data_IF_208306983750
#
_entry.id   IF_208306983750
#
_cell.length_a   1.000
_cell.length_b   1.000
_cell.length_c   1.000
_cell.angle_alpha   90.00
_cell.angle_beta   90.00
_cell.angle_gamma   90.00
#
_symmetry.space_group_name_H-M   'P 1'
#
loop_
_entity.id
_entity.type
_entity.pdbx_description
1 polymer ?
#
# COMPACT_ATOMS: atom_id res chain seq x y z
N UNK A 1 -47.29 -4.45 -38.60
CA UNK A 1 -45.97 -4.25 -38.62
C UNK A 1 -45.63 -3.30 -39.64
N UNK A 2 -46.03 -3.63 -40.49
CA UNK A 2 -45.82 -2.36 -41.79
C UNK A 2 -45.66 -0.74 -41.22
N UNK A 3 -46.66 -0.52 -40.47
CA UNK A 3 -46.63 1.02 -39.88
C UNK A 3 -45.35 1.03 -38.86
N UNK A 4 -44.93 0.35 -38.13
CA UNK A 4 -43.39 0.00 -37.39
C UNK A 4 -42.31 0.61 -37.83
N UNK A 5 -42.56 0.13 -38.87
CA UNK A 5 -41.07 0.14 -40.11
C UNK A 5 -41.22 1.27 -40.75
N UNK A 6 -42.18 1.67 -41.19
CA UNK A 6 -42.43 3.22 -41.97
C UNK A 6 -41.92 4.29 -40.74
N UNK A 7 -42.71 4.52 -39.55
CA UNK A 7 -41.97 4.96 -38.61
C UNK A 7 -40.29 5.14 -38.13
N UNK A 8 -39.87 4.00 -37.98
CA UNK A 8 -38.34 3.42 -37.95
C UNK A 8 -37.39 4.19 -39.51
N UNK A 9 -38.31 3.82 -40.14
CA UNK A 9 -37.60 4.48 -41.77
C UNK A 9 -37.49 6.08 -41.49
N UNK A 10 -38.34 6.55 -41.42
CA UNK A 10 -38.68 8.23 -41.26
C UNK A 10 -37.68 8.22 -39.75
N UNK A 11 -37.63 7.46 -38.76
CA UNK A 11 -36.90 8.62 -37.49
C UNK A 11 -35.33 8.32 -38.46
N UNK A 12 -35.00 7.01 -39.25
CA UNK A 12 -34.09 6.65 -39.47
C UNK A 12 -33.05 8.31 -40.49
N UNK A 13 -34.28 8.72 -41.02
CA UNK A 13 -34.14 9.57 -42.13
C UNK A 13 -33.72 10.91 -41.31
N UNK A 14 -34.72 11.09 -40.37
CA UNK A 14 -34.55 12.37 -39.76
C UNK A 14 -32.99 12.39 -38.50
N UNK A 15 -32.78 11.39 -38.17
CA UNK A 15 -31.59 11.08 -37.60
C UNK A 15 -30.48 11.79 -38.59
N UNK A 16 -30.29 10.89 -39.53
CA UNK A 16 -29.25 11.32 -40.79
C UNK A 16 -29.73 12.93 -40.87
N UNK A 17 -30.65 13.67 -41.27
CA UNK A 17 -30.62 14.79 -41.94
C UNK A 17 -30.19 16.00 -40.06
N UNK A 18 -30.79 15.45 -39.37
CA UNK A 18 -30.19 16.14 -37.85
C UNK A 18 -28.47 16.46 -37.83
N UNK A 19 -27.97 14.87 -37.96
CA UNK A 19 -26.72 14.90 -37.60
C UNK A 19 -26.11 15.44 -38.85
N UNK A 20 -26.09 15.45 -39.99
CA UNK A 20 -25.60 16.68 -41.41
C UNK A 20 -25.91 17.88 -41.12
N UNK A 21 -27.06 18.22 -40.22
CA UNK A 21 -26.92 19.59 -40.10
C UNK A 21 -26.18 20.44 -39.11
N UNK A 22 -26.14 19.01 -37.67
CA UNK A 22 -25.14 19.34 -36.62
C UNK A 22 -23.56 19.82 -37.59
N UNK A 23 -23.29 18.86 -38.57
CA UNK A 23 -21.89 18.69 -38.70
C UNK A 23 -20.61 18.62 -37.57
N UNK A 24 -19.75 19.50 -37.92
CA UNK A 24 -18.97 20.23 -36.91
C UNK A 24 -19.49 21.07 -35.58
N UNK A 25 -20.26 21.53 -36.03
CA UNK A 25 -20.85 22.74 -35.06
C UNK A 25 -20.63 22.49 -33.53
N UNK A 26 -19.85 23.35 -32.87
CA UNK A 26 -19.96 23.71 -31.31
C UNK A 26 -20.33 24.25 -30.71
N UNK A 27 -21.41 25.49 -31.17
CA UNK A 27 -22.30 26.75 -31.00
C UNK A 27 -23.66 27.01 -31.57
N UNK A 28 -24.31 27.12 -31.07
CA UNK A 28 -25.67 27.36 -31.67
C UNK A 28 -25.56 28.06 -32.90
N UNK A 29 -24.49 29.18 -32.84
CA UNK A 29 -23.96 30.12 -34.41
C UNK A 29 -23.53 29.17 -35.50
N UNK A 30 -22.96 28.41 -35.16
CA UNK A 30 -22.54 27.43 -36.60
C UNK A 30 -23.17 26.58 -37.06
N UNK A 31 -24.31 26.51 -36.50
CA UNK A 31 -25.77 25.88 -37.39
C UNK A 31 -25.80 26.49 -38.26
N UNK A 32 -26.09 25.60 -39.23
CA UNK A 32 -26.83 26.01 -40.36
C UNK A 32 -28.44 26.11 -40.51
N UNK A 33 -28.73 27.48 -41.68
CA UNK A 33 -29.84 27.99 -41.62
C UNK A 33 -31.26 27.24 -41.29
N UNK A 34 -30.85 25.95 -41.90
CA UNK A 34 -31.82 24.52 -42.46
C UNK A 34 -31.78 24.05 -40.76
N UNK A 35 -30.78 23.90 -39.47
CA UNK A 35 -31.19 23.22 -38.73
C UNK A 35 -32.15 23.35 -37.55
N UNK A 36 -32.90 24.54 -37.45
CA UNK A 36 -34.51 25.08 -37.02
C UNK A 36 -35.58 24.01 -37.66
N UNK A 37 -35.37 23.83 -38.99
CA UNK A 37 -36.18 23.43 -39.97
C UNK A 37 -36.53 21.82 -39.78
N UNK A 38 -34.94 20.83 -39.51
CA UNK A 38 -34.50 20.05 -38.60
C UNK A 38 -35.08 19.40 -37.51
N UNK A 39 -35.02 19.98 -36.70
CA UNK A 39 -35.38 20.06 -35.62
C UNK A 39 -36.72 20.03 -35.52
N UNK A 40 -37.70 20.67 -36.02
CA UNK A 40 -39.11 20.37 -36.45
C UNK A 40 -39.30 19.41 -36.58
N UNK A 41 -38.78 18.99 -37.93
CA UNK A 41 -38.94 17.66 -38.41
C UNK A 41 -38.70 16.07 -37.77
N UNK A 42 -38.05 16.62 -36.88
CA UNK A 42 -37.74 15.51 -36.13
C UNK A 42 -39.06 15.67 -34.74
N UNK A 43 -39.09 16.68 -34.59
CA UNK A 43 -40.34 16.59 -33.58
C UNK A 43 -41.41 16.26 -33.64
N UNK A 44 -41.50 16.20 -35.16
CA UNK A 44 -43.25 16.32 -35.49
C UNK A 44 -42.85 14.50 -35.82
N UNK A 45 -41.82 13.85 -35.96
CA UNK A 45 -41.82 12.23 -35.85
C UNK A 45 -41.66 11.87 -34.68
N UNK A 46 -41.17 12.48 -33.87
CA UNK A 46 -40.87 12.15 -32.26
C UNK A 46 -42.34 12.14 -31.71
N UNK A 47 -43.26 12.65 -32.02
CA UNK A 47 -44.86 13.26 -31.70
C UNK A 47 -45.95 11.96 -31.84
N UNK A 48 -45.75 11.76 -33.50
CA UNK A 48 -46.08 10.37 -34.17
C UNK A 48 -45.55 8.88 -32.96
N UNK A 49 -44.45 9.06 -33.35
CA UNK A 49 -44.14 7.70 -32.40
C UNK A 49 -44.61 7.97 -30.81
N UNK A 50 -44.64 9.06 -30.02
CA UNK A 50 -45.17 9.36 -28.81
C UNK A 50 -46.17 8.68 -28.97
N UNK A 51 -47.32 9.49 -29.71
CA UNK A 51 -48.71 8.74 -29.60
C UNK A 51 -48.92 7.46 -29.74
N UNK A 52 -47.75 6.47 -30.72
CA UNK A 52 -48.72 5.37 -31.46
C UNK A 52 -47.34 4.25 -31.03
N UNK A 53 -46.73 4.52 -30.15
CA UNK A 53 -45.58 3.49 -29.91
C UNK A 53 -45.12 3.81 -28.33
N UNK A 54 -45.81 4.51 -27.29
CA UNK A 54 -45.43 5.11 -26.21
C UNK A 54 -45.90 3.76 -25.15
N UNK A 55 -45.13 3.20 -24.80
CA UNK A 55 -45.87 1.80 -23.89
C UNK A 55 -45.21 2.54 -22.34
N UNK A 56 -45.94 2.85 -21.28
CA UNK A 56 -45.75 3.50 -19.95
C UNK A 56 -44.30 1.80 -19.98
N UNK A 57 -45.16 0.50 -20.15
CA UNK A 57 -44.38 -0.72 -19.11
C UNK A 57 -42.98 -1.07 -19.99
N UNK A 58 -43.28 -0.82 -21.52
CA UNK A 58 -41.60 -1.19 -22.02
C UNK A 58 -40.67 -0.13 -21.96
N UNK A 59 -40.99 1.48 -21.36
CA UNK A 59 -40.05 2.13 -21.13
C UNK A 59 -39.49 2.03 -19.69
N UNK A 60 -40.66 1.47 -19.11
CA UNK A 60 -40.16 0.86 -17.59
C UNK A 60 -38.89 0.01 -17.31
N UNK A 61 -39.26 -0.99 -18.84
CA UNK A 61 -38.47 -2.32 -18.60
C UNK A 61 -37.47 -1.87 -19.25
N UNK A 62 -37.08 -0.82 -20.35
CA UNK A 62 -35.83 0.13 -20.71
C UNK A 62 -35.03 0.45 -20.03
N UNK A 63 -35.63 1.36 -18.98
CA UNK A 63 -34.48 2.22 -18.05
C UNK A 63 -34.57 1.30 -16.86
N UNK A 64 -35.00 0.37 -16.77
CA UNK A 64 -34.59 -0.86 -15.35
C UNK A 64 -33.39 -1.63 -16.10
N UNK A 65 -32.98 -2.11 -17.57
CA UNK A 65 -32.08 -2.51 -18.12
C UNK A 65 -30.83 -1.93 -18.41
N UNK A 66 -31.47 -0.28 -18.37
CA UNK A 66 -29.72 0.72 -18.31
C UNK A 66 -29.74 0.97 -17.19
N UNK A 67 -30.48 0.68 -15.76
CA UNK A 67 -30.11 1.03 -14.38
C UNK A 67 -29.13 -0.14 -14.36
N UNK A 68 -29.50 -1.17 -14.29
CA UNK A 68 -29.08 -2.67 -14.53
C UNK A 68 -27.81 -2.51 -14.73
N UNK A 69 -27.37 -2.51 -16.18
CA UNK A 69 -26.46 -2.04 -17.00
C UNK A 69 -25.58 -0.83 -16.53
N UNK A 70 -26.01 -0.12 -16.42
CA UNK A 70 -25.17 0.96 -15.81
C UNK A 70 -24.25 0.24 -14.32
N UNK A 71 -25.04 -0.24 -13.21
CA UNK A 71 -24.71 -0.19 -12.11
C UNK A 71 -23.79 -1.45 -12.26
N UNK A 72 -23.61 -2.78 -13.02
CA UNK A 72 -22.75 -3.05 -13.62
C UNK A 72 -21.84 -2.72 -13.66
N UNK A 73 -21.70 -1.59 -14.76
CA UNK A 73 -20.43 -0.90 -14.90
C UNK A 73 -19.56 -0.19 -13.87
N UNK A 74 -20.52 0.60 -13.20
CA UNK A 74 -19.82 0.81 -11.78
C UNK A 74 -19.54 -0.44 -10.82
N UNK A 75 -19.64 -0.93 -10.67
CA UNK A 75 -19.46 -2.02 -10.04
C UNK A 75 -17.98 -2.50 -11.04
N UNK A 76 -17.82 -2.69 -11.71
CA UNK A 76 -16.60 -3.30 -12.59
C UNK A 76 -15.51 -1.96 -12.22
N UNK A 77 -16.24 -0.47 -12.85
CA UNK A 77 -14.91 0.36 -12.63
C UNK A 77 -14.62 0.68 -11.40
N UNK A 78 -15.29 0.28 -10.16
CA UNK A 78 -15.10 -0.02 -8.47
C UNK A 78 -14.16 -0.63 -8.42
N UNK A 79 -14.38 -2.19 -9.10
CA UNK A 79 -12.89 -3.45 -8.64
C UNK A 79 -11.88 -2.75 -9.29
N UNK A 80 -12.06 -2.54 -10.29
CA UNK A 80 -10.55 -1.86 -11.31
C UNK A 80 -10.05 -0.94 -10.74
N UNK A 81 -10.46 0.01 -9.78
CA UNK A 81 -10.08 1.21 -8.98
C UNK A 81 -9.40 1.10 -7.40
N UNK A 82 -9.93 -0.45 -7.01
CA UNK A 82 -9.52 -1.14 -6.01
C UNK A 82 -8.33 -1.63 -6.17
N UNK A 83 -8.21 -2.22 -7.12
CA UNK A 83 -7.41 -3.00 -7.42
C UNK A 83 -5.88 -1.93 -8.18
N UNK A 84 -6.05 -0.83 -8.55
CA UNK A 84 -4.84 -0.10 -9.12
C UNK A 84 -4.76 0.90 -7.72
N UNK A 85 -5.55 1.09 -6.82
CA UNK A 85 -4.95 1.51 -5.40
C UNK A 85 -4.19 0.62 -4.58
N UNK A 86 -4.60 -0.51 -4.74
CA UNK A 86 -3.67 -1.87 -4.26
C UNK A 86 -2.64 -1.77 -4.63
N UNK A 87 -2.71 -1.66 -6.00
CA UNK A 87 -1.16 -2.08 -6.76
C UNK A 87 -0.13 -0.48 -6.66
N UNK A 88 -1.17 0.22 -6.70
CA UNK A 88 -0.13 1.76 -6.24
C UNK A 88 0.70 1.84 -4.99
N UNK A 89 -0.41 1.54 -4.04
CA UNK A 89 0.02 1.36 -2.24
C UNK A 89 1.14 -0.05 -2.32
N UNK A 90 1.38 -0.70 -3.22
CA UNK A 90 2.69 -1.82 -3.70
C UNK A 90 3.86 -1.31 -3.89
N UNK A 91 3.51 -0.76 -5.22
CA UNK A 91 4.34 -0.73 -6.12
C UNK A 91 5.55 0.97 -5.99
N UNK A 92 6.58 -0.22 -5.61
CA UNK A 92 7.95 0.38 -6.14
C UNK A 92 8.61 1.43 -6.67
N UNK A 93 8.63 2.76 -7.20
CA UNK A 93 8.76 3.43 -8.19
C UNK A 93 10.01 3.18 -8.78
N UNK A 94 10.15 2.80 -10.10
CA UNK A 94 10.86 2.54 -11.17
C UNK A 94 12.42 2.43 -10.51
N UNK A 95 12.67 3.98 -10.94
CA UNK A 95 14.19 4.33 -10.10
C UNK A 95 14.86 3.72 -8.68
N UNK A 96 13.84 3.85 -7.63
CA UNK A 96 14.08 2.99 -6.39
C UNK A 96 14.64 1.95 -6.86
N UNK A 97 13.66 1.01 -7.20
CA UNK A 97 13.90 -0.39 -7.82
C UNK A 97 14.89 -0.94 -8.33
N UNK A 98 15.45 0.28 -9.57
CA UNK A 98 16.88 -0.27 -10.08
C UNK A 98 17.62 0.61 -8.81
N UNK A 99 17.72 1.26 -8.10
CA UNK A 99 18.82 1.65 -7.46
C UNK A 99 19.33 0.47 -6.46
N UNK A 100 18.20 0.21 -5.40
CA UNK A 100 18.19 -1.33 -4.59
C UNK A 100 18.91 -2.50 -5.75
N UNK A 101 18.59 -2.70 -6.61
CA UNK A 101 19.00 -3.86 -7.95
C UNK A 101 20.33 -4.04 -8.14
N UNK A 102 21.11 -2.32 -8.59
CA UNK A 102 22.24 -2.11 -8.42
C UNK A 102 23.16 -2.26 -7.34
N UNK A 103 22.69 -1.68 -6.15
CA UNK A 103 23.03 -1.90 -4.74
C UNK A 103 23.61 -2.98 -4.40
N UNK A 104 22.72 -4.11 -4.70
CA UNK A 104 22.55 -5.82 -4.65
C UNK A 104 23.78 -6.29 -5.83
N UNK A 105 24.01 -6.04 -6.69
CA UNK A 105 24.61 -6.43 -7.61
C UNK A 105 26.15 -5.79 -6.76
N UNK A 106 26.29 -4.60 -6.52
CA UNK A 106 27.72 -4.16 -6.26
C UNK A 106 27.83 -5.10 -5.16
N UNK A 107 27.15 -5.26 -3.87
CA UNK A 107 27.48 -6.06 -2.82
C UNK A 107 27.66 -7.15 -3.08
N UNK A 108 27.56 -7.99 -3.72
CA UNK A 108 27.30 -9.50 -4.16
C UNK A 108 28.88 -9.37 -5.13
N UNK A 109 29.61 -8.46 -5.83
CA UNK A 109 30.50 -8.25 -6.31
C UNK A 109 31.86 -8.02 -5.54
N UNK A 110 31.93 -7.24 -4.43
CA UNK A 110 32.49 -6.91 -3.87
C UNK A 110 32.89 -8.13 -2.83
N UNK A 111 34.71 -8.38 -2.83
CA UNK A 111 35.40 -9.10 -1.85
C UNK A 111 34.83 -9.60 -0.63
N UNK A 112 34.41 -10.69 -0.28
CA UNK A 112 33.76 -10.77 1.57
C UNK A 112 34.32 -10.11 2.75
N UNK A 113 35.93 -9.62 2.88
CA UNK A 113 36.58 -9.15 3.51
C UNK A 113 36.28 -7.32 3.48
N UNK A 114 35.60 -6.85 2.37
CA UNK A 114 34.93 -5.47 1.98
C UNK A 114 33.94 -5.27 2.82
N UNK A 115 32.85 -6.60 2.69
CA UNK A 115 31.55 -6.36 3.03
C UNK A 115 31.09 -6.73 4.74
N UNK A 116 32.69 -6.30 5.59
CA UNK A 116 32.13 -6.38 7.05
C UNK A 116 31.86 -5.09 7.65
N UNK A 117 30.82 -4.79 8.28
CA UNK A 117 30.67 -3.21 9.30
C UNK A 117 32.15 -2.98 10.29
N UNK A 118 32.51 -1.91 10.58
CA UNK A 118 33.48 -1.84 11.85
C UNK A 118 32.36 -1.89 13.24
N UNK A 119 33.23 -2.48 13.97
CA UNK A 119 32.65 -2.13 15.29
C UNK A 119 31.45 -3.24 15.72
N UNK A 120 31.47 -4.54 15.14
CA UNK A 120 30.93 -5.41 15.67
C UNK A 120 31.31 -5.85 16.71
N UNK A 121 31.91 -5.96 17.43
CA UNK A 121 31.89 -5.69 18.95
C UNK A 121 30.87 -5.11 20.02
N UNK A 122 30.48 -4.28 19.39
CA UNK A 122 29.65 -3.31 19.87
C UNK A 122 27.96 -4.09 19.81
N UNK A 123 27.40 -5.19 18.95
CA UNK A 123 26.22 -5.70 18.88
C UNK A 123 26.09 -6.26 19.71
N UNK A 124 26.24 -6.61 20.83
CA UNK A 124 25.82 -7.20 21.92
C UNK A 124 25.88 -6.28 23.26
N UNK A 125 26.82 -5.24 23.69
CA UNK A 125 26.95 -4.56 24.07
C UNK A 125 26.01 -3.57 24.55
N UNK A 126 24.92 -4.08 26.61
CA UNK A 126 24.02 -3.35 26.65
C UNK A 126 24.21 -1.99 27.38
N UNK A 127 24.98 -1.83 27.27
CA UNK A 127 25.27 -0.50 27.57
C UNK A 127 25.32 0.74 26.72
N UNK A 128 25.28 -0.08 25.11
CA UNK A 128 25.00 0.97 24.37
C UNK A 128 23.29 1.19 24.01
N UNK A 129 23.52 1.66 22.90
CA UNK A 129 21.85 2.36 22.16
C UNK A 129 21.81 1.81 21.23
N UNK A 130 21.33 0.35 21.55
CA UNK A 130 20.73 -0.46 20.34
C UNK A 130 18.85 -0.11 19.49
N UNK A 131 19.37 0.08 18.82
CA UNK A 131 17.74 0.28 17.45
C UNK A 131 17.77 -1.13 16.70
N UNK A 132 16.10 -1.35 16.73
CA UNK A 132 15.88 -2.87 15.84
C UNK A 132 14.95 -1.46 14.89
N UNK A 133 15.29 -1.95 13.62
CA UNK A 133 14.69 -1.32 12.56
C UNK A 133 14.52 -2.02 11.39
N UNK A 134 12.81 -2.34 10.92
CA UNK A 134 13.09 -3.57 9.70
C UNK A 134 11.90 -3.31 8.50
N UNK A 135 12.94 -3.49 7.77
CA UNK A 135 12.74 -2.39 6.53
C UNK A 135 13.18 -3.22 5.11
N UNK A 136 12.13 -3.68 4.10
CA UNK A 136 12.53 -3.82 2.87
C UNK A 136 13.28 -2.88 1.66
N UNK A 137 12.81 -1.23 2.35
CA UNK A 137 13.22 -0.24 1.35
C UNK A 137 14.54 0.75 2.15
N UNK A 138 15.53 0.17 1.57
CA UNK A 138 16.64 1.14 1.81
C UNK A 138 17.02 2.35 1.61
N UNK A 139 15.97 3.04 1.25
CA UNK A 139 16.18 4.36 1.61
C UNK A 139 15.14 4.69 2.68
N UNK A 140 14.14 4.34 2.99
CA UNK A 140 13.28 4.28 4.44
C UNK A 140 14.03 4.35 5.15
N UNK A 141 14.91 2.98 5.30
CA UNK A 141 16.12 2.71 6.71
C UNK A 141 16.91 3.59 6.17
N UNK A 142 17.68 4.26 5.59
CA UNK A 142 18.88 5.07 5.39
C UNK A 142 18.26 6.64 6.10
N UNK A 143 16.96 6.87 5.99
CA UNK A 143 16.54 8.39 6.28
C UNK A 143 16.23 7.80 7.86
N UNK A 144 15.59 7.08 8.34
CA UNK A 144 15.32 6.91 9.78
C UNK A 144 16.78 6.53 10.32
N UNK A 145 17.80 6.32 10.25
CA UNK A 145 19.31 6.06 11.09
C UNK A 145 19.94 7.12 10.65
N UNK A 146 19.76 8.29 9.40
CA UNK A 146 21.00 9.03 9.12
C UNK A 146 19.92 10.39 10.01
N UNK A 147 18.52 10.63 10.41
CA UNK A 147 18.17 11.08 11.14
C UNK A 147 18.19 11.11 12.27
N UNK A 148 18.19 9.76 13.24
CA UNK A 148 18.51 9.48 14.30
C UNK A 148 19.77 9.77 14.69
N UNK A 149 20.93 9.73 13.84
CA UNK A 149 22.23 10.11 14.20
C UNK A 149 22.73 11.31 14.17
N UNK A 150 22.29 12.01 12.91
CA UNK A 150 22.38 13.42 13.15
C UNK A 150 21.82 14.19 14.30
N UNK A 151 20.69 14.07 14.95
CA UNK A 151 20.57 14.48 16.04
C UNK A 151 20.80 13.84 17.39
N UNK A 152 21.60 12.73 17.30
CA UNK A 152 22.30 11.86 18.44
C UNK A 152 23.54 13.19 19.22
N UNK A 153 22.93 13.08 19.82
CA UNK A 153 24.36 13.67 21.16
C UNK A 153 25.84 13.06 21.10
N UNK A 154 25.94 11.68 21.10
CA UNK A 154 27.13 10.84 21.15
C UNK A 154 26.48 9.75 19.86
N UNK A 155 27.04 9.98 18.52
CA UNK A 155 26.47 9.14 17.46
C UNK A 155 27.02 7.72 17.66
N UNK A 156 28.27 7.46 18.16
CA UNK A 156 29.78 6.71 18.23
C UNK A 156 28.87 5.37 19.47
N UNK A 157 27.74 5.95 20.09
CA UNK A 157 27.15 5.01 20.88
C UNK A 157 26.03 4.11 21.02
N UNK A 158 25.39 4.45 19.35
CA UNK A 158 24.04 4.42 18.73
C UNK A 158 24.78 2.72 17.47
N UNK A 159 23.70 1.76 17.72
CA UNK A 159 23.63 0.54 17.28
C UNK A 159 22.45 0.16 16.64
N UNK A 160 22.66 0.20 15.06
CA UNK A 160 21.21 -0.05 14.35
C UNK A 160 21.31 -1.56 14.14
N UNK A 161 20.56 -2.37 14.42
CA UNK A 161 19.74 -3.58 13.53
C UNK A 161 18.98 -3.40 12.57
N UNK A 162 19.44 -3.83 11.79
CA UNK A 162 18.45 -3.62 10.42
C UNK A 162 18.03 -5.01 9.95
N UNK A 163 16.87 -5.84 10.18
CA UNK A 163 16.68 -6.69 9.26
C UNK A 163 15.64 -6.37 8.34
N UNK A 164 15.98 -6.94 7.20
CA UNK A 164 15.58 -7.12 6.06
C UNK A 164 15.45 -8.26 5.54
N UNK A 165 14.12 -9.22 4.06
CA UNK A 165 14.47 -10.03 3.44
C UNK A 165 15.56 -10.40 2.60
N UNK A 166 15.88 -11.57 2.32
CA UNK A 166 16.84 -11.85 1.27
C UNK A 166 16.74 -10.99 0.11
N UNK A 167 15.90 -10.87 -0.62
CA UNK A 167 15.94 -10.07 -1.98
C UNK A 167 16.65 -8.49 -1.36
N UNK A 168 16.43 -7.91 -0.48
CA UNK A 168 17.01 -6.52 -0.55
C UNK A 168 17.87 -6.27 0.82
N UNK A 169 18.82 -7.59 0.93
CA UNK A 169 20.04 -8.07 2.15
C UNK A 169 21.20 -7.45 1.56
N UNK A 170 21.96 -7.56 0.61
CA UNK A 170 22.29 -7.06 -0.69
C UNK A 170 22.75 -5.60 -1.08
N UNK A 171 21.13 -4.92 -1.02
CA UNK A 171 21.37 -3.81 -1.21
C UNK A 171 21.68 -2.68 -0.07
N UNK A 172 21.07 -3.24 0.99
CA UNK A 172 20.63 -2.38 2.31
C UNK A 172 22.19 -2.80 3.12
N UNK A 173 23.26 -3.85 2.77
CA UNK A 173 24.38 -4.33 2.86
C UNK A 173 25.66 -3.14 2.09
N UNK A 174 24.81 -2.74 1.13
CA UNK A 174 26.07 -2.10 0.24
C UNK A 174 25.57 -0.58 0.63
N UNK A 175 24.36 -0.04 0.52
CA UNK A 175 23.65 1.19 0.88
C UNK A 175 25.11 1.40 2.36
N UNK A 176 24.87 1.17 3.15
CA UNK A 176 25.44 1.64 4.83
C UNK A 176 26.99 1.34 4.40
N UNK A 177 27.42 0.75 3.80
CA UNK A 177 29.04 0.59 3.36
C UNK A 177 29.26 1.81 2.64
N UNK A 178 29.09 1.88 1.39
CA UNK A 178 29.09 2.87 0.98
C UNK A 178 28.80 4.52 1.58
N UNK A 179 27.73 4.33 2.79
CA UNK A 179 27.08 5.66 3.23
C UNK A 179 27.39 5.40 4.57
N UNK A 180 28.65 5.17 5.17
CA UNK A 180 28.34 5.03 6.96
C UNK A 180 27.57 5.92 7.64
N UNK A 181 26.72 5.77 8.44
CA UNK A 181 26.11 7.09 9.27
C UNK A 181 27.19 7.20 10.60
N UNK A 182 28.05 8.09 9.99
CA UNK A 182 28.82 8.49 10.94
C UNK A 182 29.72 7.76 12.15
N UNK A 183 29.41 7.57 13.41
CA UNK A 183 30.46 6.63 13.97
C UNK A 183 29.69 5.60 14.31
N UNK A 184 27.88 5.24 14.29
CA UNK A 184 27.53 4.43 14.67
C UNK A 184 27.74 3.24 13.99
N UNK A 185 27.32 1.90 14.70
CA UNK A 185 27.42 0.77 14.78
C UNK A 185 26.60 0.49 13.68
N UNK A 186 26.74 0.10 12.42
CA UNK A 186 25.30 -0.92 11.65
C UNK A 186 25.69 -2.71 11.39
N UNK A 187 24.31 -2.89 11.57
CA UNK A 187 24.61 -4.61 11.48
C UNK A 187 23.16 -4.64 10.65
N UNK A 188 23.44 -5.56 9.36
CA UNK A 188 22.58 -6.12 8.41
C UNK A 188 22.27 -7.21 8.81
N UNK A 189 21.04 -7.74 9.06
CA UNK A 189 20.36 -9.02 9.33
C UNK A 189 19.56 -9.41 8.38
N UNK A 190 19.11 -10.89 7.55
CA UNK A 190 18.58 -11.98 6.84
C UNK A 190 17.53 -12.32 7.49
N UNK A 191 16.15 -12.07 7.76
CA UNK A 191 14.96 -12.93 8.15
C UNK A 191 15.12 -14.27 8.16
N UNK A 192 15.77 -14.28 6.73
CA UNK A 192 15.40 -15.88 6.17
C UNK A 192 16.28 -16.70 7.18
N UNK A 193 17.34 -15.71 7.65
CA UNK A 193 18.50 -17.27 8.01
C UNK A 193 18.30 -16.72 9.48
N UNK A 194 17.05 -16.68 9.71
CA UNK A 194 16.22 -16.68 11.58
C UNK A 194 15.69 -18.08 11.66
N UNK A 195 16.74 -18.92 11.58
CA UNK A 195 16.67 -21.03 12.11
C UNK A 195 14.75 -20.99 12.94
N UNK A 196 14.94 -19.76 14.60
CA UNK A 196 13.71 -19.91 15.10
C UNK A 196 12.51 -19.53 14.75
N UNK A 197 12.21 -18.67 13.48
CA UNK A 197 11.68 -17.94 12.51
C UNK A 197 10.47 -19.38 11.84
N UNK A 198 10.11 -20.27 12.22
CA UNK A 198 9.42 -21.22 11.07
C UNK A 198 7.71 -21.03 11.45
N UNK A 199 7.18 -22.06 10.88
CA UNK A 199 5.67 -22.40 11.37
C UNK A 199 4.61 -22.98 12.24
N UNK A 200 6.15 -23.77 13.04
CA UNK A 200 5.73 -24.73 14.60
C UNK A 200 5.58 -23.46 15.50
N UNK A 201 6.72 -22.25 15.41
CA UNK A 201 6.65 -21.48 16.17
C UNK A 201 6.36 -19.63 15.92
N UNK A 202 5.51 -19.52 14.69
CA UNK A 202 4.94 -18.21 14.59
C UNK A 202 3.92 -18.84 13.84
N UNK A 203 2.87 -17.97 14.85
CA UNK A 203 1.20 -18.57 13.94
C UNK A 203 1.10 -17.55 12.71
N UNK A 204 1.54 -16.44 12.36
CA UNK A 204 1.81 -15.84 11.28
C UNK A 204 2.42 -16.27 10.25
N UNK A 205 3.69 -17.15 11.07
CA UNK A 205 3.92 -17.76 9.18
C UNK A 205 3.39 -18.86 8.91
N UNK A 206 2.56 -19.74 9.77
CA UNK A 206 1.70 -20.88 9.51
C UNK A 206 0.69 -20.81 9.16
N UNK A 207 -0.13 -19.48 9.29
CA UNK A 207 -0.69 -18.81 8.27
C UNK A 207 -0.49 -18.36 6.66
N UNK A 208 0.44 -17.92 6.94
CA UNK A 208 0.89 -17.17 5.19
C UNK A 208 1.52 -18.39 4.42
N UNK A 209 1.42 -19.56 5.40
CA UNK A 209 2.20 -20.53 4.43
C UNK A 209 0.51 -21.65 4.24
N UNK A 210 0.09 -21.19 4.85
CA UNK A 210 -1.58 -21.99 4.26
C UNK A 210 -1.95 -22.24 3.22
N UNK A 211 -2.47 -22.97 2.75
CA UNK A 211 -3.01 -23.37 0.90
C UNK A 211 -4.19 -22.45 0.89
N UNK A 212 -4.81 -22.39 1.96
CA UNK A 212 -5.87 -21.26 1.67
C UNK A 212 -5.32 -19.54 1.57
N UNK A 213 -4.37 -19.54 2.11
CA UNK A 213 -4.32 -17.78 2.03
C UNK A 213 -3.06 -17.63 0.87
N UNK A 214 -2.95 -18.80 0.14
CA UNK A 214 -1.90 -18.68 -0.76
C UNK A 214 -2.85 -18.61 -2.04
N UNK A 215 -4.04 -19.39 -2.03
CA UNK A 215 -4.73 -19.19 -3.08
C UNK A 215 -5.78 -17.68 -3.36
N UNK A 216 -6.37 -17.14 -1.75
CA UNK A 216 -7.15 -16.48 -2.15
C UNK A 216 -5.75 -15.26 -2.29
N UNK A 217 -4.48 -14.97 -2.12
CA UNK A 217 -3.42 -13.97 -2.46
C UNK A 217 -2.71 -13.93 -4.22
N UNK A 218 -2.68 -15.43 -4.46
CA UNK A 218 -2.42 -15.80 -5.72
C UNK A 218 -2.66 -16.23 -6.87
N UNK A 219 -3.88 -17.04 -6.41
CA UNK A 219 -4.71 -16.81 -7.44
C UNK A 219 -6.17 -15.93 -8.19
N UNK A 220 -5.75 -14.83 -8.42
CA UNK A 220 -6.28 -13.70 -8.81
C UNK A 220 -7.01 -13.89 -9.86
N UNK A 221 -7.46 -15.10 -10.45
CA UNK A 221 -8.32 -14.88 -11.60
C UNK A 221 -9.79 -15.59 -11.74
N UNK A 222 -9.92 -16.87 -10.92
CA UNK A 222 -11.04 -17.70 -11.18
C UNK A 222 -11.57 -18.30 -9.97
N UNK A 223 -12.48 -17.35 -8.84
CA UNK A 223 -12.94 -18.01 -7.72
C UNK A 223 -14.44 -17.44 -8.66
N UNK A 224 -15.30 -17.93 -9.63
CA UNK A 224 -16.55 -18.14 -9.57
C UNK A 224 -17.85 -18.70 -8.77
N UNK A 225 -16.72 -18.67 -7.69
CA UNK A 225 -17.97 -19.34 -6.52
C UNK A 225 -18.24 -18.43 -5.66
N UNK A 226 -19.69 -17.85 -5.79
CA UNK A 226 -20.09 -16.81 -5.31
C UNK A 226 -20.76 -17.24 -3.68
N UNK A 227 -20.00 -17.58 -3.03
CA UNK A 227 -20.18 -18.28 -1.69
C UNK A 227 -18.70 -17.74 -0.57
N UNK A 228 -18.01 -17.09 -0.56
CA UNK A 228 -16.92 -16.72 0.35
C UNK A 228 -17.40 -15.22 0.68
N UNK A 229 -18.40 -15.29 1.79
CA UNK A 229 -18.68 -13.67 2.05
C UNK A 229 -17.57 -12.98 2.42
N UNK A 230 -18.19 -11.69 2.09
CA UNK A 230 -17.81 -10.47 2.54
C UNK A 230 -16.73 -10.48 3.82
N UNK A 231 -16.57 -11.22 5.10
CA UNK A 231 -15.84 -11.32 6.18
C UNK A 231 -14.62 -10.55 5.89
N UNK A 232 -13.79 -10.93 5.18
CA UNK A 232 -12.24 -10.55 5.39
C UNK A 232 -11.49 -10.18 4.06
N UNK A 233 -12.30 -8.82 4.02
CA UNK A 233 -11.71 -7.68 3.27
C UNK A 233 -10.69 -6.90 3.69
N UNK A 234 -10.72 -6.98 5.34
CA UNK A 234 -9.16 -6.58 5.95
C UNK A 234 -7.93 -7.51 5.35
N UNK A 235 -7.95 -8.42 5.33
CA UNK A 235 -6.96 -9.42 5.10
C UNK A 235 -6.37 -9.37 3.80
N UNK A 236 -6.57 -8.49 2.93
CA UNK A 236 -5.84 -7.97 1.68
C UNK A 236 -4.75 -6.94 2.12
N UNK A 237 -5.30 -6.42 3.23
CA UNK A 237 -3.73 -5.24 3.18
C UNK A 237 -2.42 -5.94 3.55
N UNK A 238 -1.19 -5.60 2.72
CA UNK A 238 -0.10 -5.97 2.03
C UNK A 238 0.49 -6.24 3.17
N UNK A 239 0.06 -5.28 4.09
CA UNK A 239 1.39 -5.23 5.50
C UNK A 239 1.03 -6.42 6.20
N UNK A 240 0.07 -7.43 6.11
CA UNK A 240 0.20 -8.45 6.62
C UNK A 240 1.05 -9.74 6.44
N UNK A 241 1.31 -9.35 5.03
CA UNK A 241 2.23 -10.65 3.85
C UNK A 241 3.69 -10.44 4.54
N UNK A 242 4.23 -9.03 4.63
CA UNK A 242 5.58 -8.81 4.79
C UNK A 242 5.83 -9.38 6.51
N UNK A 243 7.09 -10.69 6.36
CA UNK A 243 7.20 -11.20 8.00
C UNK A 243 7.89 -9.60 8.76
N UNK A 244 8.73 -8.93 8.09
CA UNK A 244 9.36 -7.81 8.77
C UNK A 244 8.44 -6.75 9.16
N UNK A 245 6.90 -7.10 9.19
CA UNK A 245 6.12 -6.25 9.98
C UNK A 245 5.37 -6.28 11.55
N UNK A 246 5.94 -8.12 11.56
CA UNK A 246 5.65 -9.58 12.57
C UNK A 246 6.90 -9.08 13.41
N UNK A 247 7.95 -8.67 13.04
CA UNK A 247 9.13 -9.68 13.65
C UNK A 247 9.51 -8.22 14.75
N UNK A 248 8.23 -7.48 15.05
CA UNK A 248 8.84 -7.01 16.30
C UNK A 248 7.58 -7.02 17.67
N UNK A 249 6.97 -8.36 17.74
CA UNK A 249 6.83 -9.13 19.16
C UNK A 249 7.95 -10.10 18.96
N UNK A 250 8.57 -10.37 18.58
CA UNK A 250 10.04 -11.26 18.08
C UNK A 250 11.06 -10.60 18.79
N UNK A 251 11.27 -9.10 19.32
CA UNK A 251 12.09 -8.73 19.90
C UNK A 251 13.43 -9.07 20.69
N UNK A 252 12.49 -9.88 21.99
CA UNK A 252 13.05 -10.35 22.49
C UNK A 252 14.08 -11.69 22.07
N UNK A 253 13.19 -12.63 21.68
CA UNK A 253 14.00 -13.57 20.42
C UNK A 253 14.95 -13.16 19.61
N UNK A 254 14.99 -12.38 19.20
CA UNK A 254 15.97 -11.66 17.98
C UNK A 254 17.02 -11.16 19.11
N UNK A 255 17.16 -10.55 19.97
CA UNK A 255 18.16 -9.56 20.71
C UNK A 255 18.24 -10.39 22.10
N UNK A 256 18.02 -11.22 22.63
CA UNK A 256 18.19 -11.86 24.11
C UNK A 256 18.70 -11.58 25.27
N UNK A 257 20.31 -10.77 24.33
CA UNK A 257 21.36 -10.43 25.27
C UNK A 257 21.24 -9.06 25.33
N UNK A 258 20.64 -8.31 25.07
CA UNK A 258 20.35 -6.96 25.32
C UNK A 258 18.82 -6.73 26.47
N UNK A 259 19.40 -5.72 27.65
CA UNK A 259 18.53 -5.32 28.39
C UNK A 259 17.22 -4.44 27.71
N UNK A 260 17.77 -3.20 26.90
CA UNK A 260 16.63 -2.38 26.25
C UNK A 260 16.55 -2.30 24.96
N UNK A 261 15.98 -2.74 23.88
CA UNK A 261 16.17 -2.64 22.76
C UNK A 261 14.72 -1.31 22.32
N UNK A 262 15.23 -0.31 21.53
CA UNK A 262 13.90 0.77 20.58
C UNK A 262 13.55 0.01 19.34
N UNK A 263 12.46 -0.09 19.41
CA UNK A 263 11.88 -0.19 17.57
C UNK A 263 11.71 0.62 17.18
N UNK A 264 12.04 0.58 15.70
CA UNK A 264 11.91 2.56 15.08
C UNK A 264 10.92 1.38 13.95
N UNK A 265 9.97 2.33 13.20
CA UNK A 265 9.28 1.70 11.95
C UNK A 265 10.10 2.82 10.86
N UNK A 266 9.74 2.20 9.69
CA UNK A 266 10.96 2.75 8.80
C UNK A 266 10.11 4.03 7.87
N UNK A 267 8.75 4.75 8.41
CA UNK A 267 8.34 5.74 8.27
C UNK A 267 8.02 6.97 8.97
N UNK A 268 9.66 6.96 9.54
CA UNK A 268 9.79 8.28 10.75
C UNK A 268 10.74 9.00 10.19
N UNK A 269 11.32 10.21 11.27
CA UNK A 269 12.32 10.76 10.93
C UNK A 269 12.36 11.35 12.17
N UNK A 270 13.48 11.02 12.58
CA UNK A 270 13.85 11.45 14.08
C UNK A 270 14.67 12.75 14.53
N UNK A 271 13.87 13.80 14.98
CA UNK A 271 13.94 15.22 15.16
C UNK A 271 15.08 15.35 16.97
N UNK A 272 14.55 14.81 16.99
CA UNK A 272 15.47 14.71 18.72
C UNK A 272 16.49 13.36 18.97
N UNK A 273 17.20 13.58 19.97
CA UNK A 273 18.21 12.60 20.52
C UNK A 273 17.35 11.93 21.60
N UNK A 274 17.41 10.71 20.86
CA UNK A 274 16.60 9.35 21.70
C UNK A 274 16.82 8.80 22.70
N UNK A 275 18.00 9.28 23.03
CA UNK A 275 18.68 8.71 24.69
C UNK A 275 18.08 8.69 25.62
N UNK A 276 17.55 9.90 26.18
CA UNK A 276 16.28 10.01 26.92
C UNK A 276 15.24 9.06 27.40
N UNK A 277 14.83 8.52 25.85
CA UNK A 277 13.81 6.97 26.23
C UNK A 277 14.45 5.62 26.79
N UNK A 278 15.80 5.41 26.96
CA UNK A 278 16.85 4.77 27.69
C UNK A 278 16.09 5.10 28.94
N UNK A 279 16.08 5.98 29.79
CA UNK A 279 16.25 6.37 31.39
C UNK A 279 14.48 6.35 31.29
N UNK A 280 13.78 6.06 30.91
CA UNK A 280 12.50 5.95 31.30
C UNK A 280 12.40 4.60 31.99
N UNK A 281 11.86 4.60 33.17
CA UNK A 281 11.48 3.66 34.38
C UNK A 281 10.15 3.48 33.63
N UNK A 282 10.05 1.38 33.29
CA UNK A 282 8.93 0.83 32.77
C UNK A 282 8.12 0.29 33.65
N UNK A 283 8.29 0.47 34.93
CA UNK A 283 7.56 0.50 36.46
C UNK A 283 6.99 -1.22 36.01
N UNK A 284 8.33 -1.98 36.00
CA UNK A 284 7.80 -3.78 35.72
C UNK A 284 6.89 -4.58 34.18
N UNK A 285 6.98 -3.29 33.35
CA UNK A 285 6.48 -3.05 32.11
C UNK A 285 7.37 -3.77 31.02
N UNK A 286 7.24 -4.70 30.33
CA UNK A 286 8.10 -4.98 29.08
C UNK A 286 8.28 -4.43 28.06
N UNK A 287 7.32 -3.45 27.74
CA UNK A 287 7.00 -2.63 26.62
C UNK A 287 6.64 -1.04 26.87
N UNK A 288 7.54 0.14 26.48
CA UNK A 288 7.00 1.83 26.86
C UNK A 288 6.62 1.98 25.25
N UNK A 289 5.57 2.94 25.33
CA UNK A 289 5.38 3.20 24.02
C UNK A 289 4.98 4.72 24.00
N UNK A 290 4.81 5.21 22.57
CA UNK A 290 4.58 6.70 22.92
C UNK A 290 3.34 7.17 22.36
N UNK A 291 2.58 8.03 22.83
CA UNK A 291 1.37 8.18 22.32
C UNK A 291 0.89 9.13 21.28
N UNK A 292 -0.13 8.76 20.51
CA UNK A 292 0.00 9.65 19.16
C UNK A 292 -0.80 10.82 20.19
N UNK A 293 -0.25 12.12 19.48
CA UNK A 293 -0.78 13.53 19.78
C UNK A 293 -1.94 13.80 18.65
N UNK A 294 -2.90 13.68 19.02
CA UNK A 294 -4.59 14.15 18.98
C UNK A 294 -5.57 13.00 18.81
N UNK A 295 -6.37 12.09 18.02
CA UNK A 295 -7.12 11.61 18.08
C UNK A 295 -6.86 10.56 18.07
N UNK A 296 -7.02 9.73 19.05
CA UNK A 296 -7.28 8.31 19.63
C UNK A 296 -7.08 7.01 18.99
N UNK A 297 -5.98 6.44 18.12
CA UNK A 297 -5.91 5.35 17.79
C UNK A 297 -5.35 4.52 18.78
N UNK A 298 -6.46 4.16 19.73
CA UNK A 298 -5.90 2.68 20.59
C UNK A 298 -6.76 1.58 19.81
N UNK A 299 -5.24 1.17 18.92
CA UNK A 299 -5.45 -0.11 18.48
C UNK A 299 -4.60 -1.02 19.04
N UNK A 300 -3.49 -0.87 19.81
CA UNK A 300 -2.54 -1.98 20.93
C UNK A 300 -3.09 -1.61 22.45
N UNK A 301 -3.06 -1.10 22.59
CA UNK A 301 -3.61 -0.81 24.51
C UNK A 301 -4.32 -1.80 25.04
N UNK A 302 -5.44 -2.08 23.46
CA UNK A 302 -6.42 -2.76 23.45
C UNK A 302 -6.15 -4.84 24.16
N UNK A 303 -4.38 -4.92 23.86
CA UNK A 303 -3.88 -6.27 23.59
C UNK A 303 -2.64 -6.33 24.68
N UNK A 304 -2.05 -4.87 24.34
CA UNK A 304 -0.92 -4.65 25.04
C UNK A 304 -0.51 -3.97 26.18
N UNK A 305 -0.30 -4.12 27.53
CA UNK A 305 -0.39 -3.49 28.57
C UNK A 305 1.29 -2.23 28.05
N UNK A 306 1.12 -1.10 27.77
CA UNK A 306 2.27 0.04 27.45
C UNK A 306 2.16 0.76 29.20
N UNK A 307 3.41 1.20 29.32
CA UNK A 307 3.87 2.70 29.47
C UNK A 307 3.60 3.97 29.50
N UNK A 308 2.50 4.36 29.49
CA UNK A 308 2.23 5.50 28.78
C UNK A 308 3.36 6.67 28.87
N UNK A 309 4.13 7.71 27.75
CA UNK A 309 5.01 8.65 28.01
C UNK A 309 4.10 9.93 28.16
N UNK A 310 5.08 10.58 28.68
CA UNK A 310 4.77 12.07 28.20
C UNK A 310 4.79 12.71 27.10
N UNK A 311 5.89 11.76 26.04
CA UNK A 311 6.26 12.00 24.70
C UNK A 311 5.31 11.94 24.06
N UNK A 312 4.84 12.48 23.04
CA UNK A 312 3.55 11.96 22.33
C UNK A 312 4.42 12.23 20.44
N UNK A 313 3.90 11.09 19.66
CA UNK A 313 4.18 11.47 18.20
C UNK A 313 3.52 12.14 17.31
N UNK A 314 3.88 13.13 16.78
CA UNK A 314 2.88 13.73 15.64
C UNK A 314 3.29 13.08 14.71
N UNK A 315 1.87 13.22 14.08
CA UNK A 315 1.92 12.47 12.50
C UNK A 315 1.95 13.45 11.43
#
# INVERSE_FOLDING_TARGET
MEEKFVLAQELQKQLKESQHALGEAISDADLTRSANQKIKSMDQVLSKVKEQLYDCKLVTEKLRAILQSADEQVRSLKRQSTFLSQLAAKTIPNGIHCLSMHLAIDYYLLPPEKREFPRSENLENPSLFHYALFSDIVLAASVVVNSTIMNAKEPEKHVFHLVTDKLNFGAMNMWFLLNPPGKATIHVENVDEFKWLNSSYCPVLRQLESAAMKEYYFKGAHSTTLSAGSSNLKYRNPKYLSMLNHLRFYLPQIYPKLDKIRFLDDDIVVQKDLTGLRLVNLHEKVNGAVETCGQSSHRFDKYLKFLKSSYCQKI
#
